data_IF_212256640651
#
_entry.id   IF_212256640651
#
_cell.length_a   1.000
_cell.length_b   1.000
_cell.length_c   1.000
_cell.angle_alpha   90.00
_cell.angle_beta   90.00
_cell.angle_gamma   90.00
#
_symmetry.space_group_name_H-M   'P 1'
#
loop_
_entity.id
_entity.type
_entity.pdbx_description
1 polymer ?
#
# COMPACT_ATOMS: atom_id res chain seq x y z
N UNK A 1 -0.46 -15.31 8.42
CA UNK A 1 -1.33 -13.92 8.31
C UNK A 1 -2.61 -13.97 7.11
N UNK A 2 -3.32 -13.94 7.43
CA UNK A 2 -4.62 -14.19 6.55
C UNK A 2 -3.94 -12.97 5.15
N UNK A 3 -4.34 -12.75 4.19
CA UNK A 3 -4.57 -11.37 3.40
C UNK A 3 -5.82 -10.96 4.05
N UNK A 4 -5.67 -9.56 4.24
CA UNK A 4 -7.04 -9.02 3.81
C UNK A 4 -8.18 -8.63 2.82
N UNK A 5 -9.30 -8.68 2.90
CA UNK A 5 -10.02 -8.73 1.74
C UNK A 5 -9.68 -7.42 0.57
N UNK A 6 -8.95 -6.14 1.32
CA UNK A 6 -8.47 -5.74 0.55
C UNK A 6 -7.57 -5.67 -0.03
N UNK A 7 -6.55 -6.35 1.05
CA UNK A 7 -5.59 -6.92 -0.20
C UNK A 7 -5.76 -7.99 -1.13
N UNK A 8 -6.33 -9.13 -1.04
CA UNK A 8 -6.70 -9.61 -2.19
C UNK A 8 -7.61 -9.01 -3.49
N UNK A 9 -8.41 -8.19 -3.21
CA UNK A 9 -9.25 -7.40 -4.50
C UNK A 9 -7.63 -6.44 -4.59
N UNK A 10 -6.90 -5.70 -4.41
CA UNK A 10 -5.91 -4.63 -4.79
C UNK A 10 -5.07 -5.31 -5.29
N UNK A 11 -4.46 -6.76 -5.06
CA UNK A 11 -3.55 -7.36 -6.39
C UNK A 11 -4.40 -7.93 -7.06
N UNK A 12 -5.61 -7.78 -7.13
CA UNK A 12 -6.34 -8.51 -8.89
C UNK A 12 -6.55 -7.15 -9.70
N UNK A 13 -7.10 -5.86 -9.06
CA UNK A 13 -7.92 -5.17 -9.88
C UNK A 13 -6.75 -3.39 -10.18
N UNK A 14 -5.89 -3.66 -9.14
CA UNK A 14 -4.62 -2.72 -9.02
C UNK A 14 -3.39 -3.45 -8.66
N UNK A 15 -2.77 -4.36 -9.66
CA UNK A 15 -1.57 -5.01 -9.11
C UNK A 15 0.20 -3.93 -8.85
N UNK A 16 -0.25 -2.97 -9.97
CA UNK A 16 1.20 -1.96 -9.54
C UNK A 16 1.19 -1.35 -8.29
N UNK A 17 -0.03 -0.78 -7.81
CA UNK A 17 0.00 0.15 -6.83
C UNK A 17 0.09 -0.86 -5.34
N UNK A 18 -0.62 -2.01 -5.53
CA UNK A 18 -0.54 -3.12 -4.62
C UNK A 18 1.12 -3.49 -4.50
N UNK A 19 2.03 -3.72 -5.56
CA UNK A 19 3.40 -3.84 -5.33
C UNK A 19 3.87 -2.53 -4.75
N UNK A 20 3.83 -1.62 -4.81
CA UNK A 20 4.57 -0.25 -4.62
C UNK A 20 4.35 -0.42 -2.99
N UNK A 21 2.15 -0.75 -2.54
CA UNK A 21 2.25 -0.52 -0.98
C UNK A 21 2.86 -1.67 -0.82
N UNK A 22 3.08 -2.87 -0.54
CA UNK A 22 4.00 -3.88 -0.35
C UNK A 22 5.43 -3.65 0.25
N UNK A 23 6.30 -3.32 -0.95
CA UNK A 23 7.42 -2.57 -0.98
C UNK A 23 7.75 -1.63 -0.25
N UNK A 24 6.42 -0.74 0.26
CA UNK A 24 6.85 0.85 0.77
C UNK A 24 6.85 0.43 3.01
N UNK A 25 6.05 -0.71 2.56
CA UNK A 25 5.68 -1.31 4.19
C UNK A 25 6.74 -2.29 4.25
N UNK A 26 7.10 -3.28 3.25
CA UNK A 26 8.65 -4.18 3.95
C UNK A 26 9.68 -3.35 4.36
N UNK A 27 9.73 -1.85 3.63
CA UNK A 27 11.25 -1.47 3.63
C UNK A 27 11.54 -0.34 4.89
N UNK A 28 9.73 -0.17 5.31
CA UNK A 28 9.62 0.80 6.35
C UNK A 28 9.84 -0.40 8.04
N UNK A 29 9.15 -1.38 7.43
CA UNK A 29 9.51 -3.17 8.60
C UNK A 29 10.69 -3.42 8.83
N UNK A 30 11.44 -3.13 7.79
CA UNK A 30 13.16 -3.68 7.45
C UNK A 30 13.65 -2.63 8.41
N UNK A 31 13.13 -1.10 8.14
CA UNK A 31 14.12 -0.04 8.60
C UNK A 31 13.42 -0.08 10.36
N UNK A 32 12.69 0.01 10.77
CA UNK A 32 12.20 -0.30 12.48
C UNK A 32 12.53 -1.40 13.22
N UNK A 33 13.07 -2.20 12.25
CA UNK A 33 13.53 -3.53 13.07
C UNK A 33 15.27 -3.19 13.22
N UNK A 34 16.11 -2.92 12.09
CA UNK A 34 17.14 -2.79 12.24
C UNK A 34 17.69 -1.41 13.03
N UNK A 35 16.80 -0.11 13.31
CA UNK A 35 16.69 0.28 14.42
C UNK A 35 16.37 0.51 15.77
N UNK A 36 15.26 -0.52 15.88
CA UNK A 36 15.18 -1.46 17.59
C UNK A 36 16.17 -2.37 17.42
N UNK A 37 17.07 -2.97 16.40
CA UNK A 37 18.20 -3.61 17.04
C UNK A 37 19.13 -3.12 17.15
N UNK A 38 19.16 -1.53 17.25
CA UNK A 38 20.76 -0.59 17.64
C UNK A 38 21.06 -0.45 16.80
N UNK A 39 20.73 -0.53 15.33
CA UNK A 39 21.74 -0.15 14.21
C UNK A 39 21.96 1.48 13.89
N UNK A 40 23.72 1.97 14.58
CA UNK A 40 23.74 3.16 14.59
C UNK A 40 24.04 3.89 12.75
N UNK A 41 23.84 2.77 11.94
CA UNK A 41 23.00 3.62 10.71
C UNK A 41 21.94 3.90 10.62
N UNK A 42 20.89 3.06 10.96
CA UNK A 42 19.60 4.21 10.89
C UNK A 42 19.40 5.15 11.89
N UNK A 43 18.83 5.99 11.27
CA UNK A 43 18.34 6.99 12.60
C UNK A 43 16.66 7.03 12.44
N UNK A 44 16.40 7.68 13.12
CA UNK A 44 14.99 7.73 13.77
C UNK A 44 13.90 8.45 12.30
N UNK A 45 14.32 9.31 11.95
CA UNK A 45 14.14 10.20 10.71
C UNK A 45 14.32 9.51 9.40
N UNK A 46 14.89 8.46 9.47
CA UNK A 46 14.52 7.44 8.37
C UNK A 46 13.54 6.12 7.86
N UNK A 47 13.04 5.64 9.61
CA UNK A 47 12.08 5.68 10.03
C UNK A 47 10.74 6.07 9.93
N UNK A 48 10.99 7.41 10.22
CA UNK A 48 9.89 8.51 10.24
C UNK A 48 9.30 8.33 8.45
N UNK A 49 10.40 8.86 7.65
CA UNK A 49 10.26 8.82 5.94
C UNK A 49 9.80 7.79 5.46
N UNK A 50 10.39 5.98 5.85
CA UNK A 50 9.83 4.98 5.28
C UNK A 50 7.96 5.27 5.84
N UNK A 51 7.97 5.50 7.01
CA UNK A 51 6.49 5.24 7.38
C UNK A 51 5.68 6.53 6.46
N UNK A 52 6.26 7.24 6.47
CA UNK A 52 5.49 8.11 5.39
C UNK A 52 5.23 8.05 4.31
N UNK A 53 5.92 7.12 3.06
CA UNK A 53 6.18 6.47 1.92
C UNK A 53 4.92 5.77 2.13
N UNK A 54 5.13 4.66 2.90
CA UNK A 54 4.05 3.75 3.37
C UNK A 54 2.50 3.96 3.33
N UNK A 55 2.59 5.16 3.90
CA UNK A 55 1.05 5.86 4.41
C UNK A 55 0.79 6.29 2.95
N UNK A 56 1.67 7.09 2.19
CA UNK A 56 1.61 7.52 0.83
C UNK A 56 0.58 6.48 -0.02
N UNK A 57 1.67 5.66 -0.15
CA UNK A 57 1.20 4.24 -0.87
C UNK A 57 -0.24 3.69 -0.41
N UNK A 58 -0.33 3.50 0.92
CA UNK A 58 -1.72 3.37 1.21
C UNK A 58 -2.64 4.09 0.20
N UNK A 59 -2.56 5.39 0.51
CA UNK A 59 -3.54 6.42 0.76
C UNK A 59 -3.53 6.48 -1.21
N UNK A 60 -2.76 6.11 -2.11
CA UNK A 60 -2.92 5.88 -2.99
C UNK A 60 -3.32 4.66 -3.71
N UNK A 61 -2.99 3.45 -2.82
CA UNK A 61 -3.54 2.08 -3.30
C UNK A 61 -4.83 2.13 -2.65
N UNK A 62 -5.70 2.96 -1.76
CA UNK A 62 -6.93 2.97 -1.54
C UNK A 62 -7.47 3.68 -2.51
N UNK A 63 -7.13 4.78 -3.10
CA UNK A 63 -7.71 5.60 -3.52
C UNK A 63 -7.86 4.89 -5.42
N UNK A 64 -7.07 4.28 -5.76
CA UNK A 64 -7.05 3.24 -7.00
C UNK A 64 -8.00 2.05 -6.95
N UNK A 65 -8.01 1.53 -5.86
CA UNK A 65 -9.33 0.66 -5.04
C UNK A 65 -10.23 1.35 -5.63
N UNK A 66 -11.18 2.42 -4.40
CA UNK A 66 -12.20 3.02 -5.01
C UNK A 66 -12.84 3.03 -6.31
N UNK A 67 -11.67 3.49 -7.24
CA UNK A 67 -11.74 4.60 -8.01
C UNK A 67 -12.40 2.49 -9.47
N UNK A 68 -11.44 1.77 -9.07
CA UNK A 68 -12.07 0.34 -9.47
C UNK A 68 -12.94 -0.15 -9.01
N UNK A 69 -13.39 -0.44 -7.75
CA UNK A 69 -15.36 -0.54 -7.76
C UNK A 69 -16.02 0.30 -7.81
N UNK A 70 -15.74 1.85 -8.39
CA UNK A 70 -16.56 2.26 -8.81
C UNK A 70 -17.08 1.99 -10.32
N UNK A 71 -15.78 2.11 -10.95
CA UNK A 71 -16.16 1.49 -12.15
C UNK A 71 -16.85 -0.11 -12.46
N UNK A 72 -16.84 -1.27 -12.01
CA UNK A 72 -17.07 -2.40 -11.88
C UNK A 72 -18.82 -2.13 -11.29
N UNK A 73 -18.96 -1.31 -10.27
CA UNK A 73 -20.47 -1.16 -9.85
C UNK A 73 -21.57 -0.43 -10.13
N UNK A 74 -20.89 0.72 -11.64
CA UNK A 74 -21.74 1.00 -12.55
C UNK A 74 -21.67 0.46 -13.77
N UNK A 75 -22.93 0.14 -13.94
CA UNK A 75 -24.18 -0.95 -14.68
C UNK A 75 -23.55 -0.15 -16.06
N UNK A 76 -23.02 -0.87 -17.09
CA UNK A 76 -23.29 -0.41 -18.28
C UNK A 76 -24.56 0.60 -18.60
N UNK A 77 -24.90 1.79 -18.63
CA UNK A 77 -25.97 2.42 -19.00
C UNK A 77 -25.32 3.09 -20.16
N UNK A 78 -25.51 1.52 -21.29
CA UNK A 78 -25.75 1.82 -22.86
C UNK A 78 -26.16 0.24 -23.43
N UNK A 79 -27.09 -0.07 -24.36
CA UNK A 79 -27.74 1.07 -25.07
C UNK A 79 -29.29 0.56 -25.69
N UNK A 80 -30.23 1.39 -25.68
CA UNK A 80 -31.45 1.28 -27.02
C UNK A 80 -32.36 2.26 -26.56
#
# INVERSE_FOLDING_TARGET
MSASLFDLHIAQTCPDEYAVLREANARYRALAVRFLDGDATVTEADCLAAKDAADRAETAARAAFKLAFQTLAKPSENTE
#
